data_IF_962762943650
#
_entry.id   IF_962762943650
#
_cell.length_a   1.000
_cell.length_b   1.000
_cell.length_c   1.000
_cell.angle_alpha   90.00
_cell.angle_beta   90.00
_cell.angle_gamma   90.00
#
_symmetry.space_group_name_H-M   'P 1'
#
loop_
_entity.id
_entity.type
_entity.pdbx_description
1 polymer ?
#
# COMPACT_ATOMS: atom_id res chain seq x y z
N UNK A 1 -31.24 12.84 24.01
CA UNK A 1 -30.38 12.88 22.91
C UNK A 1 -30.69 11.66 21.84
N UNK A 2 -30.42 11.94 20.66
CA UNK A 2 -30.96 11.96 19.58
C UNK A 2 -30.50 10.82 18.85
N UNK A 3 -31.59 9.43 19.01
CA UNK A 3 -30.93 8.27 18.28
C UNK A 3 -30.01 7.75 17.37
N UNK A 4 -29.25 8.67 16.93
CA UNK A 4 -28.52 9.01 15.53
C UNK A 4 -27.24 8.68 15.86
N UNK A 5 -27.15 8.40 17.16
CA UNK A 5 -25.16 8.70 17.64
C UNK A 5 -25.12 7.18 17.92
N UNK A 6 -26.18 5.95 17.85
CA UNK A 6 -25.74 4.85 18.27
C UNK A 6 -25.76 3.82 17.34
N UNK A 7 -25.29 4.52 15.92
CA UNK A 7 -25.14 4.01 15.57
C UNK A 7 -23.59 4.10 15.08
N UNK A 8 -22.97 4.26 15.94
CA UNK A 8 -21.14 3.89 16.00
C UNK A 8 -20.66 3.14 15.29
N UNK A 9 -21.15 3.72 13.81
CA UNK A 9 -20.48 3.33 12.41
C UNK A 9 -18.64 3.96 12.94
N UNK A 10 -18.05 2.77 13.10
CA UNK A 10 -16.40 2.99 13.15
C UNK A 10 -16.25 3.88 12.20
N UNK A 11 -15.85 5.04 12.58
CA UNK A 11 -15.15 6.09 11.59
C UNK A 11 -13.85 5.80 10.43
N UNK A 12 -13.34 6.44 9.86
CA UNK A 12 -12.39 5.90 8.50
C UNK A 12 -11.49 6.26 9.19
N UNK A 13 -11.35 7.13 10.59
CA UNK A 13 -10.32 7.58 11.25
C UNK A 13 -9.69 6.24 11.86
N UNK A 14 -10.40 5.32 12.68
CA UNK A 14 -9.94 4.36 13.66
C UNK A 14 -10.70 3.03 13.00
N UNK A 15 -10.08 3.42 11.52
CA UNK A 15 -9.71 1.68 10.70
C UNK A 15 -8.23 2.60 10.09
N UNK A 16 -8.50 3.65 9.83
CA UNK A 16 -6.67 4.12 9.72
C UNK A 16 -5.69 3.78 10.73
N UNK A 17 -6.23 4.22 11.74
CA UNK A 17 -5.06 4.39 13.15
C UNK A 17 -4.87 2.83 13.81
N UNK A 18 -6.14 1.78 13.10
CA UNK A 18 -5.72 0.66 13.04
C UNK A 18 -4.89 -0.24 12.40
N UNK A 19 -5.05 0.08 10.98
CA UNK A 19 -4.23 -0.20 9.96
C UNK A 19 -2.50 0.29 9.68
N UNK A 20 -2.60 1.98 10.45
CA UNK A 20 -1.04 2.12 10.93
C UNK A 20 -0.34 1.32 11.98
N UNK A 21 -1.29 0.88 13.20
CA UNK A 21 -0.72 0.52 14.14
C UNK A 21 -0.37 -1.10 14.07
N UNK A 22 -0.97 -1.58 12.94
CA UNK A 22 -0.82 -3.08 12.64
C UNK A 22 0.22 -3.40 11.42
N UNK A 23 0.05 -2.00 11.02
CA UNK A 23 1.23 -2.30 10.30
C UNK A 23 2.62 -1.94 10.83
N UNK A 24 2.86 -0.86 11.56
CA UNK A 24 3.89 -0.43 12.34
C UNK A 24 4.37 -1.61 13.59
N UNK A 25 3.31 -2.29 14.37
CA UNK A 25 3.56 -3.20 15.05
C UNK A 25 4.53 -4.57 14.60
N UNK A 26 3.71 -5.08 13.28
CA UNK A 26 3.85 -6.29 12.93
C UNK A 26 5.50 -6.45 11.87
N UNK A 27 5.32 -5.42 10.95
CA UNK A 27 6.50 -5.52 10.05
C UNK A 27 7.74 -4.37 10.07
N UNK A 28 8.70 -4.57 9.53
CA UNK A 28 10.23 -3.67 9.71
C UNK A 28 9.62 -2.27 9.64
N UNK A 29 10.41 -1.36 10.35
CA UNK A 29 9.76 0.25 9.85
C UNK A 29 9.43 0.54 9.06
N UNK A 30 10.75 0.85 7.54
CA UNK A 30 10.43 0.75 6.51
C UNK A 30 9.47 0.14 5.58
N UNK A 31 9.02 -1.02 5.71
CA UNK A 31 7.79 -1.56 5.34
C UNK A 31 6.69 -1.19 5.52
N UNK A 32 6.40 -0.91 6.55
CA UNK A 32 5.33 -0.78 7.30
C UNK A 32 5.46 1.29 6.68
N UNK A 33 6.26 1.83 7.11
CA UNK A 33 6.11 3.41 6.20
C UNK A 33 5.75 3.46 4.75
N UNK A 34 6.36 2.45 4.33
CA UNK A 34 6.15 1.84 2.51
C UNK A 34 3.97 2.00 2.74
N UNK A 35 3.84 1.13 3.36
CA UNK A 35 2.09 1.03 3.31
C UNK A 35 1.61 1.79 3.49
N UNK A 36 1.88 2.80 4.24
CA UNK A 36 1.05 4.02 5.18
C UNK A 36 1.17 4.91 3.67
N UNK A 37 2.60 4.87 3.20
CA UNK A 37 2.57 6.23 1.90
C UNK A 37 2.06 5.62 1.06
N UNK A 38 1.27 3.82 0.85
CA UNK A 38 0.89 3.64 -0.75
C UNK A 38 -0.93 3.97 -0.28
N UNK A 39 -1.33 3.58 1.14
CA UNK A 39 -2.53 4.71 1.44
C UNK A 39 -2.53 6.12 1.14
N UNK A 40 -1.65 6.90 1.70
CA UNK A 40 -1.93 8.13 1.14
C UNK A 40 -1.22 9.27 -0.19
N UNK A 41 -0.85 8.26 -1.27
CA UNK A 41 -0.42 8.32 -2.60
C UNK A 41 -1.16 7.74 -3.03
N UNK A 42 -1.08 6.41 -2.96
CA UNK A 42 -1.78 5.50 -4.40
C UNK A 42 -3.61 5.21 -4.22
N UNK A 43 -4.35 5.53 -3.14
CA UNK A 43 -5.81 5.58 -2.60
C UNK A 43 -6.42 6.88 -3.14
N UNK A 44 -5.72 8.03 -2.89
CA UNK A 44 -5.94 9.12 -3.96
C UNK A 44 -5.96 9.17 -5.49
N UNK A 45 -4.98 8.66 -5.56
CA UNK A 45 -4.64 8.43 -7.34
C UNK A 45 -4.92 7.57 -7.76
N UNK A 46 -6.05 6.38 -7.26
CA UNK A 46 -6.65 5.76 -7.73
C UNK A 46 -8.46 6.36 -7.44
N UNK A 47 -8.76 6.93 -6.91
CA UNK A 47 -10.27 7.34 -6.80
C UNK A 47 -9.75 8.53 -7.68
N UNK A 48 -9.01 9.36 -8.02
CA UNK A 48 -8.94 10.27 -9.08
C UNK A 48 -8.90 9.68 -10.46
N UNK A 49 -7.78 8.93 -10.59
CA UNK A 49 -8.05 8.23 -11.66
C UNK A 49 -9.47 7.35 -11.87
N UNK A 50 -9.96 6.84 -11.12
CA UNK A 50 -11.57 6.03 -11.36
C UNK A 50 -12.76 7.21 -11.35
N UNK A 51 -12.14 7.92 -11.11
CA UNK A 51 -13.67 9.30 -11.29
C UNK A 51 -13.46 9.80 -12.76
N UNK A 52 -11.98 9.90 -13.18
CA UNK A 52 -12.11 10.20 -14.65
C UNK A 52 -11.92 9.46 -15.49
N UNK A 53 -11.15 8.43 -15.67
CA UNK A 53 -11.37 7.10 -17.17
C UNK A 53 -12.11 5.99 -16.40
N UNK A 54 -12.78 5.98 -15.27
CA UNK A 54 -13.35 4.51 -14.55
C UNK A 54 -14.72 4.34 -15.63
N UNK A 55 -15.33 5.08 -15.98
CA UNK A 55 -16.38 4.69 -16.90
C UNK A 55 -16.03 4.18 -18.40
N UNK A 56 -14.26 4.03 -18.68
CA UNK A 56 -14.22 3.54 -19.92
C UNK A 56 -13.48 2.47 -19.87
N UNK A 57 -13.07 1.87 -18.60
CA UNK A 57 -12.43 0.98 -18.29
C UNK A 57 -13.37 -0.61 -17.37
N UNK A 58 -12.87 -1.93 -17.13
CA UNK A 58 -13.53 -2.76 -16.71
C UNK A 58 -13.94 -2.63 -15.15
N UNK A 59 -14.77 -2.98 -14.21
CA UNK A 59 -14.86 -2.75 -12.95
C UNK A 59 -15.39 -3.61 -11.99
N UNK A 60 -15.00 -3.74 -10.83
CA UNK A 60 -14.89 -5.09 -10.00
C UNK A 60 -14.97 -4.19 -8.80
N UNK A 61 -16.81 -4.87 -8.09
CA UNK A 61 -16.80 -4.30 -6.81
C UNK A 61 -17.21 -3.04 -6.80
N UNK A 62 -17.25 -2.03 -7.84
CA UNK A 62 -16.63 -0.60 -7.78
C UNK A 62 -15.62 0.13 -8.33
N UNK A 63 -14.80 -0.24 -7.73
CA UNK A 63 -13.46 -0.39 -8.17
C UNK A 63 -13.04 -0.13 -9.65
N UNK A 64 -12.59 0.53 -10.70
CA UNK A 64 -12.07 0.58 -11.93
C UNK A 64 -11.09 0.48 -12.16
N UNK A 65 -10.36 -0.35 -12.97
CA UNK A 65 -9.57 -0.87 -13.67
C UNK A 65 -8.00 0.37 -13.74
N UNK A 66 -8.85 1.61 -14.35
CA UNK A 66 -7.86 2.64 -14.48
C UNK A 66 -7.59 3.40 -13.41
N UNK A 67 -8.36 3.24 -12.13
CA UNK A 67 -8.04 3.28 -10.46
C UNK A 67 -6.85 2.55 -10.36
N UNK A 68 -6.93 1.29 -10.31
CA UNK A 68 -6.21 0.03 -9.81
C UNK A 68 -4.44 0.99 -10.97
N UNK A 69 -4.91 0.69 -11.97
CA UNK A 69 -3.72 1.15 -12.60
C UNK A 69 -2.94 2.31 -12.31
N UNK A 70 -3.65 3.64 -11.48
CA UNK A 70 -3.33 4.47 -11.07
C UNK A 70 -2.46 4.13 -9.93
N UNK A 71 -2.51 3.68 -9.59
CA UNK A 71 -2.17 2.95 -7.95
C UNK A 71 -1.03 2.04 -8.68
N UNK A 72 -0.84 1.42 -9.49
CA UNK A 72 0.08 0.72 -9.59
C UNK A 72 1.49 1.74 -10.33
N UNK A 73 1.07 2.55 -11.37
CA UNK A 73 2.32 3.52 -11.86
C UNK A 73 2.57 4.49 -10.63
N UNK A 74 1.62 5.12 -9.70
CA UNK A 74 1.99 5.64 -8.37
C UNK A 74 2.77 5.01 -7.18
N UNK A 75 2.63 3.99 -7.13
CA UNK A 75 2.84 2.60 -6.17
C UNK A 75 4.39 2.36 -6.53
N UNK A 76 4.26 1.84 -7.94
CA UNK A 76 5.72 2.02 -8.72
C UNK A 76 6.89 3.01 -8.33
N UNK A 77 6.43 4.45 -8.47
CA UNK A 77 7.56 5.43 -8.23
C UNK A 77 7.42 5.93 -6.97
N UNK A 78 6.38 5.58 -6.04
CA UNK A 78 6.51 5.46 -4.68
C UNK A 78 7.56 4.81 -3.68
N UNK A 79 7.60 3.26 -4.43
CA UNK A 79 8.63 2.41 -4.25
C UNK A 79 9.97 2.41 -4.58
N UNK A 80 10.13 2.76 -5.86
CA UNK A 80 11.33 3.50 -6.31
C UNK A 80 12.24 4.52 -5.80
N UNK A 81 11.44 5.35 -5.31
CA UNK A 81 11.77 6.91 -4.82
C UNK A 81 11.97 6.52 -3.09
N UNK A 82 10.76 6.06 -2.53
CA UNK A 82 11.63 6.18 -1.43
C UNK A 82 12.78 5.08 -0.98
N UNK A 83 12.78 3.72 -1.25
CA UNK A 83 14.13 2.61 -1.18
C UNK A 83 15.07 3.66 -1.60
N UNK A 84 15.31 4.43 -3.19
CA UNK A 84 16.12 5.29 -3.86
C UNK A 84 16.80 6.79 -2.67
N UNK A 85 15.90 6.92 -2.00
CA UNK A 85 15.83 7.94 -1.01
C UNK A 85 16.60 7.33 0.26
N UNK A 86 16.23 6.60 0.73
CA UNK A 86 16.75 5.73 1.68
C UNK A 86 18.27 4.96 1.95
N UNK A 87 18.81 4.95 0.39
CA UNK A 87 20.23 4.53 -0.05
C UNK A 87 21.04 5.73 -0.01
N UNK A 88 20.69 6.62 -0.77
CA UNK A 88 20.99 8.22 -0.09
C UNK A 88 21.11 8.94 0.72
N UNK A 89 20.81 8.54 1.96
CA UNK A 89 20.82 8.69 3.39
C UNK A 89 21.33 7.98 4.25
N UNK A 90 22.43 6.26 3.77
CA UNK A 90 22.32 5.57 4.76
C UNK A 90 21.48 5.24 5.93
N UNK A 91 20.32 4.58 4.93
CA UNK A 91 19.15 4.10 6.40
C UNK A 91 19.30 2.92 7.02
N UNK A 92 19.64 3.02 8.19
CA UNK A 92 19.91 1.45 8.87
C UNK A 92 18.80 0.95 9.16
N UNK A 93 19.69 -0.29 8.49
CA UNK A 93 18.46 -1.82 8.22
C UNK A 93 17.37 -1.82 7.48
N UNK A 94 17.67 -1.69 6.06
CA UNK A 94 16.76 -1.55 5.18
C UNK A 94 16.27 -3.23 5.15
N UNK A 95 14.97 -3.16 4.50
CA UNK A 95 14.69 -4.10 4.16
C UNK A 95 14.95 -5.04 2.92
N UNK A 96 15.08 -3.42 1.97
CA UNK A 96 16.07 -4.00 0.98
C UNK A 96 16.70 -3.01 0.35
N UNK A 97 17.79 -3.60 -0.02
CA UNK A 97 19.18 -2.79 -0.48
C UNK A 97 19.94 -3.09 -1.59
N UNK A 98 21.17 -2.43 -2.25
CA UNK A 98 21.37 -2.47 -3.80
C UNK A 98 22.01 -3.87 -3.56
N UNK A 99 22.35 -4.32 -2.53
CA UNK A 99 23.37 -5.75 -2.00
C UNK A 99 21.86 -6.80 -2.40
N UNK A 100 21.02 -6.42 -2.38
CA UNK A 100 19.58 -7.63 -2.11
C UNK A 100 19.45 -8.17 -3.44
N UNK A 101 19.36 -9.63 -3.80
CA UNK A 101 19.05 -10.42 -4.65
C UNK A 101 18.03 -9.49 -6.17
N UNK A 102 17.01 -8.97 -5.31
CA UNK A 102 16.10 -8.05 -6.47
C UNK A 102 16.49 -6.56 -6.98
N UNK A 103 16.71 -6.41 -8.30
CA UNK A 103 17.12 -5.10 -8.52
C UNK A 103 16.13 -3.83 -8.17
N UNK A 104 16.19 -2.56 -7.81
CA UNK A 104 15.26 -1.72 -7.65
C UNK A 104 14.05 -1.98 -8.29
N UNK A 105 14.42 -1.35 -9.87
CA UNK A 105 13.00 -1.67 -10.50
C UNK A 105 12.30 -2.93 -10.77
N UNK A 106 12.80 -3.77 -9.98
CA UNK A 106 11.68 -5.43 -9.94
C UNK A 106 10.71 -4.66 -8.89
N UNK A 107 11.41 -4.44 -7.59
CA UNK A 107 10.93 -4.19 -6.51
C UNK A 107 9.50 -2.57 -6.43
N UNK A 108 10.26 -1.51 -7.20
CA UNK A 108 9.56 -0.75 -7.54
C UNK A 108 8.15 -1.41 -8.51
N UNK A 109 8.29 -2.60 -9.57
CA UNK A 109 7.55 -2.68 -10.43
C UNK A 109 6.44 -3.89 -9.50
N UNK A 110 6.85 -4.61 -8.42
CA UNK A 110 6.36 -5.38 -7.68
C UNK A 110 5.36 -4.87 -6.69
N UNK A 111 5.97 -3.29 -5.92
CA UNK A 111 5.64 -2.59 -5.11
C UNK A 111 4.26 -1.64 -6.04
N UNK A 112 4.31 -1.52 -6.86
CA UNK A 112 3.10 -0.94 -7.70
C UNK A 112 2.05 -2.11 -7.93
N UNK A 113 2.32 -3.65 -8.59
CA UNK A 113 1.19 -4.40 -8.42
C UNK A 113 0.68 -4.66 -7.28
N UNK A 114 1.67 -4.40 -6.05
CA UNK A 114 1.01 -4.15 -4.96
C UNK A 114 0.01 -3.43 -4.42
N UNK A 115 0.14 -2.26 -4.37
CA UNK A 115 -0.66 -0.80 -4.41
C UNK A 115 -1.95 -1.25 -5.38
N UNK A 116 -2.40 -1.55 -6.54
CA UNK A 116 -2.75 -1.47 -7.26
C UNK A 116 -3.86 -2.78 -6.64
N UNK A 117 -2.75 -4.23 -6.10
CA UNK A 117 -3.87 -5.20 -5.92
C UNK A 117 -4.73 -5.20 -4.51
N UNK A 118 -4.08 -4.35 -3.83
CA UNK A 118 -4.53 -3.71 -1.98
C UNK A 118 -5.77 -2.68 -2.11
N UNK A 119 -5.65 -1.80 -3.63
CA UNK A 119 -7.10 -0.81 -3.52
C UNK A 119 -7.71 -2.00 -4.61
N UNK A 120 -7.34 -2.96 -5.15
CA UNK A 120 -8.19 -3.44 -6.02
C UNK A 120 -9.42 -4.57 -5.30
N UNK A 121 -9.34 -5.01 -4.00
CA UNK A 121 -9.90 -5.71 -3.39
C UNK A 121 -10.51 -5.18 -2.02
N UNK A 122 -11.92 -5.30 -2.07
CA UNK A 122 -12.62 -5.04 -0.98
C UNK A 122 -12.92 -6.59 0.40
N UNK A 123 -11.67 -6.70 0.95
CA UNK A 123 -11.53 -7.30 2.18
C UNK A 123 -12.85 -7.37 2.81
N UNK A 124 -13.53 -8.12 3.19
CA UNK A 124 -14.72 -8.67 3.82
C UNK A 124 -15.28 -7.40 4.42
N UNK A 125 -15.27 -6.46 3.06
CA UNK A 125 -16.14 -5.43 3.37
C UNK A 125 -15.75 -4.14 4.62
N UNK A 126 -14.48 -4.37 4.22
CA UNK A 126 -13.64 -3.49 5.79
C UNK A 126 -13.20 -2.41 4.61
N UNK A 127 -12.93 -1.18 5.87
CA UNK A 127 -12.52 0.15 5.03
C UNK A 127 -11.01 -0.14 4.40
N UNK A 128 -10.97 0.80 3.51
CA UNK A 128 -9.67 0.37 2.60
C UNK A 128 -8.80 1.20 3.51
N UNK A 129 -8.75 2.07 4.53
CA UNK A 129 -7.72 2.92 5.42
C UNK A 129 -7.11 2.08 6.41
N UNK A 130 -7.92 0.73 6.78
CA UNK A 130 -7.56 -0.72 7.16
C UNK A 130 -6.80 -1.59 6.28
N UNK A 131 -7.28 -1.54 5.39
CA UNK A 131 -7.18 -2.92 4.18
C UNK A 131 -5.41 -2.76 3.86
N UNK A 132 -5.60 -1.65 3.24
CA UNK A 132 -4.70 -1.02 2.20
C UNK A 132 -2.87 -1.09 2.69
N UNK A 133 -2.83 -0.69 4.24
CA UNK A 133 -2.08 -0.52 4.90
C UNK A 133 -0.80 -2.22 5.38
N UNK A 134 -2.86 -2.20 5.77
CA UNK A 134 -1.98 -3.63 6.35
C UNK A 134 -1.81 -4.75 5.30
N UNK A 135 -2.51 -5.11 4.27
CA UNK A 135 -2.30 -5.94 3.26
C UNK A 135 -1.03 -5.87 2.01
N UNK A 136 -0.52 -4.58 2.02
CA UNK A 136 0.22 -4.03 1.02
C UNK A 136 1.86 -4.31 2.31
N UNK A 137 1.77 -4.26 3.36
CA UNK A 137 2.88 -4.29 4.21
C UNK A 137 2.77 -6.02 4.37
N UNK A 138 1.96 -6.80 4.38
CA UNK A 138 1.96 -8.18 4.01
C UNK A 138 2.32 -8.67 2.95
N UNK A 139 2.41 -7.86 1.66
CA UNK A 139 2.79 -8.80 0.18
C UNK A 139 4.14 -8.06 0.19
N UNK A 140 4.14 -6.82 0.77
CA UNK A 140 5.89 -6.26 0.35
C UNK A 140 6.73 -7.40 1.68
N UNK A 141 6.34 -7.21 2.96
CA UNK A 141 7.03 -7.98 3.59
C UNK A 141 7.42 -9.54 3.20
N UNK A 142 6.61 -10.19 3.19
CA UNK A 142 6.21 -11.71 2.22
C UNK A 142 7.38 -11.43 0.88
N UNK A 143 7.62 -10.83 0.31
CA UNK A 143 8.29 -10.84 -0.96
C UNK A 143 9.99 -10.62 -0.69
N UNK A 144 9.94 -9.46 0.13
CA UNK A 144 11.18 -8.98 0.34
C UNK A 144 11.63 -9.91 1.52
N UNK A 145 11.18 -10.41 2.36
CA UNK A 145 11.91 -11.06 3.82
C UNK A 145 11.67 -12.78 3.51
N UNK A 146 10.57 -13.45 3.52
CA UNK A 146 10.09 -14.67 3.31
C UNK A 146 10.61 -15.14 1.77
N UNK A 147 10.44 -14.27 0.82
CA UNK A 147 11.05 -15.02 -0.73
C UNK A 147 11.98 -14.57 -0.93
N UNK A 148 13.01 -13.92 -0.36
CA UNK A 148 14.54 -13.24 -0.57
C UNK A 148 14.79 -12.29 -1.23
N UNK A 149 13.91 -12.27 -1.79
CA UNK A 149 14.28 -10.57 -2.72
C UNK A 149 14.95 -9.42 -2.28
N UNK A 150 14.97 -9.66 -1.01
CA UNK A 150 15.21 -8.22 0.16
C UNK A 150 16.76 -8.75 0.66
N UNK A 151 17.12 -8.11 1.82
CA UNK A 151 18.35 -8.64 2.24
C UNK A 151 17.96 -9.48 3.42
N UNK A 152 18.60 -10.68 3.47
CA UNK A 152 18.58 -11.61 4.68
C UNK A 152 18.61 -11.64 5.74
N UNK A 153 17.53 -11.62 6.35
CA UNK A 153 17.56 -11.00 7.87
C UNK A 153 18.68 -12.10 9.02
#
# INVERSE_FOLDING_TARGET
MRNHEVEAKFNGVAYYLAGCIIALVLFPKDIASLSIIYLSWCDPTASICGRLWGQYTPKYNNKSLAGSLGAAVVGMLVTYGFYGYMIAHDYDHPSWSPQARAPLGLVALFGGTVAAFAEAIDLFGWDDNLTIPVLSAVLMWMALVLGGLGLVA
#
